data_IF_863084345306
#
_entry.id   IF_863084345306
#
_cell.length_a   1.000
_cell.length_b   1.000
_cell.length_c   1.000
_cell.angle_alpha   90.00
_cell.angle_beta   90.00
_cell.angle_gamma   90.00
#
_symmetry.space_group_name_H-M   'P 1'
#
loop_
_entity.id
_entity.type
_entity.pdbx_description
1 polymer ?
#
# COMPACT_ATOMS: atom_id res chain seq x y z
N UNK A 1 -22.27 -2.32 -10.55
CA UNK A 1 -20.90 -2.99 -10.50
C UNK A 1 -20.15 -3.40 -10.96
N UNK A 2 -20.02 -2.89 -12.24
CA UNK A 2 -18.05 -2.02 -12.69
C UNK A 2 -18.15 -0.95 -12.63
N UNK A 3 -18.68 0.22 -12.08
CA UNK A 3 -17.81 1.31 -11.28
C UNK A 3 -17.95 1.43 -9.87
N UNK A 4 -17.95 0.32 -9.47
CA UNK A 4 -17.27 0.43 -7.79
C UNK A 4 -16.09 -0.24 -8.12
N UNK A 5 -15.88 -1.31 -8.80
CA UNK A 5 -14.06 -1.91 -9.21
C UNK A 5 -13.38 -0.61 -10.20
N UNK A 6 -14.04 0.33 -10.90
CA UNK A 6 -13.15 1.23 -11.21
C UNK A 6 -13.17 1.90 -10.05
N UNK A 7 -13.47 2.46 -9.27
CA UNK A 7 -13.24 3.82 -8.55
C UNK A 7 -12.33 3.05 -6.94
N UNK A 8 -12.55 1.64 -6.92
CA UNK A 8 -11.65 1.01 -5.86
C UNK A 8 -10.59 0.93 -6.38
N UNK A 9 -10.05 0.64 -7.91
CA UNK A 9 -8.95 0.50 -8.87
C UNK A 9 -8.10 1.62 -8.58
N UNK A 10 -9.48 3.19 -8.58
CA UNK A 10 -8.63 4.64 -8.66
C UNK A 10 -7.96 4.46 -7.32
N UNK A 11 -8.69 3.88 -6.60
CA UNK A 11 -8.30 4.56 -4.86
C UNK A 11 -6.96 4.27 -4.89
N UNK A 12 -7.02 2.38 -5.14
CA UNK A 12 -5.80 1.92 -4.74
C UNK A 12 -4.19 2.75 -6.00
N UNK A 13 -4.41 2.65 -6.62
CA UNK A 13 -3.62 3.35 -7.80
C UNK A 13 -3.28 4.95 -6.80
N UNK A 14 -3.73 5.54 -6.53
CA UNK A 14 -3.52 6.94 -6.37
C UNK A 14 -2.73 6.38 -4.32
N UNK A 15 -3.29 5.30 -3.49
CA UNK A 15 -2.63 5.10 -2.55
C UNK A 15 -1.36 4.64 -2.46
N UNK A 16 -1.02 3.73 -3.57
CA UNK A 16 0.28 3.46 -4.55
C UNK A 16 1.05 4.53 -4.55
N UNK A 17 0.80 5.63 -5.69
CA UNK A 17 1.09 6.35 -5.95
C UNK A 17 1.89 7.54 -5.02
N UNK A 18 0.87 7.90 -3.73
CA UNK A 18 1.44 8.62 -2.75
C UNK A 18 2.38 7.30 -2.05
N UNK A 19 2.12 6.37 -1.98
CA UNK A 19 3.42 5.52 -1.38
C UNK A 19 4.84 5.69 -1.63
N UNK A 20 4.53 5.53 -3.14
CA UNK A 20 6.16 5.65 -3.33
C UNK A 20 6.68 7.41 -3.90
N UNK A 21 5.71 8.22 -3.69
CA UNK A 21 5.91 9.39 -3.46
C UNK A 21 6.66 10.22 -2.65
N UNK A 22 5.91 9.69 -1.30
CA UNK A 22 6.32 9.86 -0.04
C UNK A 22 7.96 8.85 0.39
N UNK A 23 8.09 7.36 -0.02
CA UNK A 23 8.90 6.73 0.02
C UNK A 23 8.92 6.43 1.59
N UNK A 24 8.08 5.97 2.61
CA UNK A 24 8.15 5.99 4.06
C UNK A 24 9.70 5.19 4.07
N UNK A 25 10.58 5.46 5.19
CA UNK A 25 11.64 4.98 5.85
C UNK A 25 11.70 3.02 6.17
N UNK A 26 10.43 2.84 6.53
CA UNK A 26 9.89 1.59 6.48
C UNK A 26 9.89 0.26 5.59
N UNK A 27 9.90 1.05 4.44
CA UNK A 27 9.95 0.42 2.96
C UNK A 27 10.97 0.85 1.75
N UNK A 28 11.03 2.06 2.18
CA UNK A 28 12.25 2.91 1.25
C UNK A 28 13.71 3.07 2.08
N UNK A 29 14.97 2.87 1.60
CA UNK A 29 15.92 2.91 1.96
C UNK A 29 16.29 4.96 1.99
N UNK A 30 17.18 5.61 2.61
CA UNK A 30 17.63 7.12 2.22
C UNK A 30 18.04 7.20 0.90
N UNK A 31 18.59 5.90 -0.02
CA UNK A 31 18.56 6.13 -1.28
C UNK A 31 17.60 5.94 -2.24
N UNK A 32 16.46 5.89 -1.62
CA UNK A 32 14.69 5.53 -2.54
C UNK A 32 14.73 4.22 -2.61
N UNK A 33 16.26 2.97 -2.41
CA UNK A 33 15.91 1.84 -2.62
C UNK A 33 14.85 1.02 -2.19
N UNK A 34 14.19 0.12 -2.45
CA UNK A 34 13.43 -0.75 -1.36
C UNK A 34 14.48 -1.62 -0.32
N UNK A 35 13.91 -1.95 0.59
CA UNK A 35 14.97 -2.55 1.56
C UNK A 35 14.36 -3.71 1.60
N UNK A 36 15.49 -4.68 2.13
CA UNK A 36 15.44 -5.52 1.35
C UNK A 36 14.89 -6.04 2.76
N UNK A 37 14.14 -7.94 2.55
CA UNK A 37 13.08 -8.20 3.78
C UNK A 37 14.64 -9.40 4.70
N UNK A 38 14.67 -9.06 5.81
CA UNK A 38 15.53 -9.79 6.58
C UNK A 38 15.47 -9.83 7.94
N UNK A 39 15.83 -10.42 9.01
CA UNK A 39 15.95 -9.96 10.63
C UNK A 39 17.31 -10.65 10.74
N UNK A 40 18.30 -10.05 10.07
CA UNK A 40 19.81 -9.69 9.94
C UNK A 40 19.83 -8.56 10.62
N UNK A 41 21.20 -7.96 11.20
CA UNK A 41 21.42 -6.58 12.28
C UNK A 41 21.98 -5.89 11.34
N UNK A 42 21.32 -5.45 10.12
CA UNK A 42 22.15 -4.32 9.52
C UNK A 42 20.48 -3.34 9.16
N UNK A 43 21.27 -2.18 9.49
CA UNK A 43 20.34 -0.73 9.39
C UNK A 43 19.78 -0.54 8.10
N UNK A 44 19.81 -1.45 7.18
CA UNK A 44 19.35 -1.75 5.60
C UNK A 44 17.46 -2.42 5.78
N UNK A 45 17.72 -3.64 6.90
CA UNK A 45 16.75 -4.26 6.90
C UNK A 45 15.48 -3.70 7.38
N UNK A 46 13.83 -4.27 6.26
CA UNK A 46 12.99 -3.96 6.76
C UNK A 46 12.05 -5.56 7.48
N UNK A 47 11.47 -5.11 8.34
CA UNK A 47 10.54 -6.02 8.84
C UNK A 47 9.07 -6.70 8.27
N UNK A 48 8.92 -5.57 7.09
CA UNK A 48 7.65 -5.88 6.59
C UNK A 48 8.10 -5.57 4.65
N UNK A 49 7.83 -6.54 4.35
CA UNK A 49 8.21 -6.03 3.09
C UNK A 49 7.52 -5.71 1.79
N UNK A 50 8.02 -4.77 1.10
CA UNK A 50 6.62 -3.59 0.17
C UNK A 50 5.95 -4.81 -0.27
N UNK A 51 6.17 -6.09 -0.43
CA UNK A 51 5.56 -6.60 -2.03
C UNK A 51 4.32 -7.64 -0.75
N UNK A 52 4.51 -7.82 0.41
CA UNK A 52 3.38 -8.02 1.11
C UNK A 52 2.35 -6.53 1.39
N UNK A 53 3.03 -5.80 1.55
CA UNK A 53 2.11 -4.38 1.51
C UNK A 53 1.17 -4.04 0.47
N UNK A 54 1.85 -4.03 -0.51
CA UNK A 54 0.92 -3.95 -1.74
C UNK A 54 -0.05 -4.29 -1.87
N UNK A 55 -0.03 -5.97 -1.77
CA UNK A 55 -1.67 -6.51 -1.93
C UNK A 55 -2.70 -6.58 -0.98
N UNK A 56 -1.90 -5.92 0.09
CA UNK A 56 -3.22 -5.33 2.00
C UNK A 56 -3.10 -3.86 1.72
N UNK A 57 -2.88 -3.46 0.56
CA UNK A 57 -3.19 -1.62 -0.05
C UNK A 57 -4.49 -2.10 -0.87
N UNK A 58 -4.74 -2.69 -1.35
CA UNK A 58 -5.48 -3.41 -2.21
C UNK A 58 -6.95 -3.92 -1.62
N UNK A 59 -6.94 -4.88 -0.18
CA UNK A 59 -7.89 -5.15 0.01
C UNK A 59 -8.28 -4.50 0.72
N UNK A 60 -7.45 -3.28 1.83
CA UNK A 60 -8.48 -1.97 2.10
C UNK A 60 -8.60 -1.02 1.50
N UNK A 61 -8.42 -1.07 0.43
CA UNK A 61 -9.03 0.32 -0.52
C UNK A 61 -10.26 -0.49 -0.88
N UNK A 62 -10.90 -1.83 -1.09
CA UNK A 62 -11.95 -2.65 -1.60
C UNK A 62 -12.57 -2.42 0.07
N UNK A 63 -12.64 -2.71 1.33
CA UNK A 63 -13.18 -2.62 2.27
C UNK A 63 -13.27 -1.09 2.33
N UNK A 64 -12.75 -0.15 1.81
CA UNK A 64 -13.40 0.98 2.16
C UNK A 64 -14.59 1.79 1.45
N UNK A 65 -14.72 1.24 -0.14
CA UNK A 65 -15.41 0.99 -0.76
C UNK A 65 -16.49 0.47 -0.48
N UNK A 66 -16.57 -0.46 0.64
CA UNK A 66 -17.60 -1.26 1.05
C UNK A 66 -18.35 -0.46 2.61
N UNK A 67 -17.63 0.04 3.23
CA UNK A 67 -17.93 1.35 4.17
C UNK A 67 -18.79 1.97 4.16
N UNK A 68 -18.29 3.04 2.59
CA UNK A 68 -18.66 4.00 2.37
C UNK A 68 -20.04 3.91 1.68
N UNK A 69 -20.36 2.91 1.18
CA UNK A 69 -21.31 2.47 0.25
C UNK A 69 -22.68 1.84 1.41
N UNK A 70 -21.98 1.27 2.60
CA UNK A 70 -23.25 1.10 3.85
C UNK A 70 -23.16 2.52 4.21
N UNK A 71 -22.59 3.39 4.39
CA UNK A 71 -22.92 4.87 5.20
C UNK A 71 -24.08 5.63 3.68
N UNK A 72 -24.11 4.93 2.77
CA UNK A 72 -24.82 5.97 1.31
C UNK A 72 -26.04 5.22 1.05
N UNK A 73 -25.85 4.21 1.63
CA UNK A 73 -27.13 3.36 1.40
C UNK A 73 -27.80 2.74 2.43
#
# INVERSE_FOLDING_TARGET
>A
MLSRKIITLLIYIVFLGVLFAIQPNLFFDKDGNIRCFGIENSDTNSILPLILFVPFIAILSYILILIIEMIYT
#
